data_IF_381997506560
#
_entry.id   IF_381997506560
#
_cell.length_a   1.000
_cell.length_b   1.000
_cell.length_c   1.000
_cell.angle_alpha   90.00
_cell.angle_beta   90.00
_cell.angle_gamma   90.00
#
_symmetry.space_group_name_H-M   'P 1'
#
loop_
_entity.id
_entity.type
_entity.pdbx_description
1 polymer ?
#
# COMPACT_ATOMS: atom_id res chain seq x y z
N UNK A 1 10.12 -9.60 22.85
CA UNK A 1 11.18 -8.31 22.35
C UNK A 1 10.11 -7.75 21.32
N UNK A 2 9.49 -6.61 21.36
CA UNK A 2 8.64 -6.30 20.10
C UNK A 2 9.61 -6.53 18.58
N UNK A 3 8.91 -6.55 18.20
CA UNK A 3 9.13 -6.62 16.45
C UNK A 3 9.55 -5.09 16.30
N UNK A 4 10.38 -4.29 15.66
CA UNK A 4 10.46 -3.12 15.41
C UNK A 4 10.08 -3.38 13.80
N UNK A 5 9.08 -3.39 13.80
CA UNK A 5 8.53 -3.05 11.96
C UNK A 5 9.51 -2.70 11.12
N UNK A 6 10.14 -2.43 10.49
CA UNK A 6 10.71 -2.10 9.77
C UNK A 6 9.85 -0.85 9.03
N UNK A 7 10.30 0.23 9.27
CA UNK A 7 9.66 1.17 8.25
C UNK A 7 10.82 1.65 7.15
N UNK A 8 10.11 1.09 5.94
CA UNK A 8 10.40 0.79 4.23
C UNK A 8 10.46 2.67 4.32
N UNK A 9 11.13 2.65 3.47
CA UNK A 9 11.48 4.44 2.90
C UNK A 9 10.51 4.82 1.52
N UNK A 10 9.88 3.74 1.03
CA UNK A 10 9.30 3.66 -0.22
C UNK A 10 7.60 4.22 0.12
N UNK A 11 6.72 4.01 -0.89
CA UNK A 11 5.18 4.91 -0.83
C UNK A 11 4.77 3.51 0.19
N UNK A 12 3.96 4.50 1.00
CA UNK A 12 2.68 3.80 2.02
C UNK A 12 1.31 4.12 1.42
N UNK A 13 0.06 3.26 1.86
CA UNK A 13 -1.30 3.91 1.64
C UNK A 13 -1.57 4.03 2.92
N UNK A 14 -2.06 5.51 3.75
CA UNK A 14 -2.14 5.72 5.04
C UNK A 14 -4.22 5.84 5.39
N UNK A 15 -4.81 5.87 3.81
CA UNK A 15 -5.70 6.57 4.58
C UNK A 15 -6.40 6.18 2.70
N UNK A 16 -7.96 5.82 3.06
CA UNK A 16 -9.14 6.46 1.81
C UNK A 16 -9.22 7.47 2.44
N UNK A 17 -9.98 8.54 1.40
CA UNK A 17 -10.28 10.15 1.19
C UNK A 17 -11.73 9.95 2.05
N UNK A 18 -12.14 8.67 2.17
CA UNK A 18 -13.94 8.68 2.84
C UNK A 18 -13.19 8.30 4.69
N UNK A 19 -12.00 8.22 4.99
CA UNK A 19 -11.62 7.82 6.30
C UNK A 19 -11.18 9.38 6.77
N UNK A 20 -10.96 10.62 5.99
CA UNK A 20 -10.35 11.96 6.22
C UNK A 20 -11.14 12.61 7.14
N UNK A 21 -11.20 13.39 7.82
CA UNK A 21 -11.98 14.51 9.01
C UNK A 21 -11.77 15.43 8.19
N UNK A 22 -12.44 16.65 8.45
CA UNK A 22 -12.66 17.75 7.50
C UNK A 22 -10.88 18.45 7.53
N UNK A 23 -10.25 18.86 8.20
CA UNK A 23 -9.23 19.47 8.52
C UNK A 23 -8.14 18.24 9.06
N UNK A 24 -7.85 18.36 10.13
CA UNK A 24 -6.57 17.11 10.92
C UNK A 24 -7.08 15.90 11.09
N UNK A 25 -6.13 14.82 10.58
CA UNK A 25 -6.75 13.64 10.54
C UNK A 25 -5.84 12.87 11.72
N UNK A 26 -6.04 12.55 12.75
CA UNK A 26 -4.72 11.25 12.87
C UNK A 26 -4.36 10.25 12.16
N UNK A 27 -3.42 10.08 11.63
CA UNK A 27 -2.78 8.68 11.23
C UNK A 27 -1.54 8.15 11.82
N UNK A 28 -1.11 7.03 11.35
CA UNK A 28 0.32 6.79 12.12
C UNK A 28 0.64 6.14 10.44
N UNK A 29 2.15 5.45 10.72
CA UNK A 29 2.71 4.72 9.46
C UNK A 29 4.20 4.09 10.80
N UNK A 30 3.59 2.68 11.41
CA UNK A 30 4.08 1.90 12.46
C UNK A 30 4.45 2.99 13.27
N UNK A 31 5.55 2.55 14.20
CA UNK A 31 5.66 4.04 15.09
C UNK A 31 5.59 5.54 14.73
N UNK A 32 5.62 5.85 13.66
CA UNK A 32 5.91 6.93 12.97
C UNK A 32 4.34 7.31 13.15
N UNK A 33 3.85 8.71 14.17
CA UNK A 33 2.80 9.48 14.29
C UNK A 33 2.82 10.17 13.11
N UNK A 34 1.33 10.21 12.72
CA UNK A 34 0.89 11.50 11.45
C UNK A 34 0.40 12.34 11.51
N UNK A 35 0.06 13.53 11.11
CA UNK A 35 -1.29 14.10 10.41
C UNK A 35 -1.35 14.38 9.34
N UNK A 36 -3.03 13.70 8.42
CA UNK A 36 -3.26 13.59 7.27
C UNK A 36 -4.17 15.73 7.43
N UNK A 37 -3.78 16.04 6.45
CA UNK A 37 -4.09 17.57 6.63
C UNK A 37 -5.05 17.96 5.11
N UNK A 38 -6.06 17.14 4.77
CA UNK A 38 -6.91 18.05 4.33
C UNK A 38 -6.79 19.66 3.74
N UNK A 39 -6.39 19.80 2.56
CA UNK A 39 -6.53 21.22 2.06
C UNK A 39 -7.23 21.09 0.30
N UNK A 40 -8.22 21.42 0.24
CA UNK A 40 -9.27 21.28 -0.77
C UNK A 40 -9.48 19.77 -1.53
N UNK A 41 -8.52 19.84 -2.62
CA UNK A 41 -8.66 18.62 -3.28
C UNK A 41 -7.37 17.65 -2.38
N UNK A 42 -6.50 18.69 -2.20
CA UNK A 42 -4.86 17.80 -1.69
C UNK A 42 -4.96 17.19 -0.38
N UNK A 43 -4.05 16.28 0.04
CA UNK A 43 -4.14 15.88 1.18
C UNK A 43 -2.57 16.09 1.64
N UNK A 44 -1.83 16.67 2.54
CA UNK A 44 -0.88 16.40 2.82
C UNK A 44 -0.57 15.50 4.27
N UNK A 45 0.57 14.98 4.76
CA UNK A 45 0.94 14.70 6.12
C UNK A 45 2.51 15.30 6.43
N UNK A 46 1.88 15.18 7.49
CA UNK A 46 2.93 15.88 8.77
C UNK A 46 3.22 15.45 9.82
N UNK A 47 4.62 15.03 10.76
CA UNK A 47 4.88 14.93 12.04
C UNK A 47 3.60 15.42 12.44
N UNK A 48 2.84 14.21 13.20
CA UNK A 48 2.28 14.38 14.22
C UNK A 48 2.39 14.95 15.73
N UNK A 49 3.82 14.65 16.40
CA UNK A 49 4.05 15.63 17.33
C UNK A 49 5.06 16.44 17.64
N UNK A 50 4.31 17.30 18.29
CA UNK A 50 4.88 18.72 18.40
C UNK A 50 5.85 18.69 19.03
N UNK A 51 6.61 19.37 18.52
CA UNK A 51 8.26 19.14 19.12
C UNK A 51 8.63 20.28 20.29
N UNK A 52 7.43 21.01 20.70
CA UNK A 52 7.98 22.02 21.86
C UNK A 52 7.97 20.32 23.31
N UNK A 53 6.75 19.78 23.16
CA UNK A 53 6.71 18.92 24.26
C UNK A 53 5.75 17.58 24.21
N UNK A 54 5.66 17.41 22.83
CA UNK A 54 5.39 16.14 22.09
C UNK A 54 3.41 15.99 22.21
N UNK A 55 2.98 16.94 22.36
CA UNK A 55 1.75 16.74 22.05
C UNK A 55 1.34 16.69 20.55
N UNK A 56 0.35 15.57 20.56
CA UNK A 56 -0.25 15.15 19.17
C UNK A 56 -0.95 16.45 18.15
N UNK A 57 -0.78 16.42 17.35
CA UNK A 57 -1.11 17.70 17.14
C UNK A 57 -2.50 18.02 15.74
N UNK A 58 -3.19 16.61 15.86
CA UNK A 58 -4.46 15.89 15.16
C UNK A 58 -5.50 15.86 16.54
N UNK A 59 -5.13 15.82 17.78
CA UNK A 59 -5.96 15.82 18.98
C UNK A 59 -6.24 17.75 19.35
N UNK A 60 -7.36 17.90 19.15
CA UNK A 60 -7.27 19.46 19.92
C UNK A 60 -6.58 20.57 18.96
N UNK A 61 -5.94 20.08 17.96
CA UNK A 61 -5.01 21.69 17.38
C UNK A 61 -5.91 21.76 15.80
N UNK A 62 -5.66 23.42 15.91
CA UNK A 62 -5.96 23.72 14.96
C UNK A 62 -5.14 24.26 13.78
N UNK A 63 -5.31 24.02 11.79
CA UNK A 63 -4.82 24.62 11.24
C UNK A 63 -5.09 25.94 10.79
N UNK A 64 -3.81 26.83 11.05
CA UNK A 64 -4.05 28.48 10.69
C UNK A 64 -2.43 28.16 9.47
N UNK A 65 -3.37 28.47 8.15
CA UNK A 65 -2.11 28.40 7.48
C UNK A 65 -1.65 27.41 6.86
N UNK A 66 0.11 27.49 6.80
CA UNK A 66 1.49 26.89 6.80
C UNK A 66 1.36 25.50 8.40
N UNK A 67 1.04 26.17 9.41
CA UNK A 67 1.12 25.78 10.56
C UNK A 67 -0.05 25.65 11.41
N UNK A 68 0.32 24.54 12.55
CA UNK A 68 -0.96 23.88 13.10
C UNK A 68 -0.50 24.32 14.29
N UNK A 69 -1.93 25.36 15.44
CA UNK A 69 -1.67 25.67 16.39
C UNK A 69 -1.76 24.86 17.65
N UNK A 70 -0.57 24.50 18.29
CA UNK A 70 -0.74 23.09 19.74
C UNK A 70 -1.88 23.05 20.26
N UNK A 71 -2.56 22.15 20.69
CA UNK A 71 -3.72 21.85 21.56
C UNK A 71 -3.17 22.71 22.69
N UNK A 72 -1.53 22.16 23.48
CA UNK A 72 -0.98 22.60 24.58
C UNK A 72 -0.53 23.59 25.11
N UNK A 73 0.30 24.07 24.32
CA UNK A 73 0.52 25.66 24.57
C UNK A 73 0.06 26.63 23.58
N UNK A 74 -0.51 26.03 22.47
CA UNK A 74 -1.05 27.51 21.52
C UNK A 74 -0.06 27.49 21.04
N UNK A 75 1.40 27.35 20.77
CA UNK A 75 2.54 27.34 19.75
C UNK A 75 2.01 26.88 18.54
N UNK A 76 2.26 28.33 17.02
CA UNK A 76 2.15 27.59 15.90
C UNK A 76 3.50 27.17 15.52
N UNK A 77 2.86 25.64 15.51
CA UNK A 77 3.76 24.60 14.86
C UNK A 77 3.80 24.89 12.80
N UNK A 78 5.12 25.38 12.67
CA UNK A 78 4.58 25.35 10.54
C UNK A 78 4.84 23.95 10.87
N UNK A 79 4.36 24.14 9.09
CA UNK A 79 4.61 22.52 8.66
C UNK A 79 5.73 22.71 7.32
N UNK A 80 6.76 22.11 7.30
CA UNK A 80 8.06 22.20 6.93
C UNK A 80 8.62 23.51 7.04
N UNK A 81 9.10 24.58 6.42
CA UNK A 81 10.03 25.23 6.64
C UNK A 81 8.98 26.38 6.64
N UNK A 82 8.69 26.55 7.19
CA UNK A 82 8.05 28.04 7.85
C UNK A 82 7.84 29.18 8.15
N UNK A 83 8.13 30.18 7.67
CA UNK A 83 8.89 31.55 8.43
C UNK A 83 8.02 31.75 9.34
N UNK A 84 8.40 32.56 10.81
CA UNK A 84 7.83 32.96 11.88
C UNK A 84 7.13 32.55 12.67
N UNK A 85 7.53 30.59 12.56
CA UNK A 85 7.33 29.55 13.34
C UNK A 85 8.94 29.12 14.09
N UNK A 86 8.97 29.10 15.34
CA UNK A 86 9.62 29.08 16.25
C UNK A 86 10.07 27.23 16.10
N UNK A 87 8.75 26.53 16.22
CA UNK A 87 8.77 25.10 16.43
C UNK A 87 7.71 24.79 14.99
N UNK A 88 8.93 23.72 13.75
CA UNK A 88 8.59 23.07 12.76
C UNK A 88 8.13 21.56 12.79
N UNK A 89 7.32 21.23 12.20
CA UNK A 89 6.92 19.64 11.95
C UNK A 89 7.41 19.57 10.34
N UNK A 90 8.44 18.34 10.32
CA UNK A 90 8.64 17.73 8.70
C UNK A 90 7.32 17.63 8.12
N UNK A 91 6.95 17.78 6.95
CA UNK A 91 6.01 17.54 5.68
C UNK A 91 6.67 16.42 5.09
N UNK A 92 5.93 15.22 4.67
CA UNK A 92 5.81 14.39 3.71
C UNK A 92 5.39 14.57 2.53
N UNK A 93 6.05 13.88 1.45
CA UNK A 93 5.61 13.85 0.09
C UNK A 93 4.02 12.74 -0.09
N UNK A 94 3.31 13.33 -0.68
CA UNK A 94 1.73 13.09 -0.79
C UNK A 94 1.11 12.10 -2.10
N UNK A 95 0.48 11.73 -2.23
CA UNK A 95 -0.16 10.99 -3.67
C UNK A 95 -1.66 11.39 -3.18
N UNK A 96 -2.00 11.45 -3.93
CA UNK A 96 -4.23 11.30 -3.79
C UNK A 96 -4.27 11.11 -5.11
N UNK A 97 -4.97 10.00 -5.42
CA UNK A 97 -5.44 9.61 -6.34
C UNK A 97 -6.45 8.28 -6.55
N UNK A 98 -7.85 8.60 -7.48
CA UNK A 98 -9.00 7.72 -7.25
C UNK A 98 -9.55 7.36 -5.54
N UNK A 99 -9.38 8.80 -4.44
CA UNK A 99 -9.44 8.34 -3.14
C UNK A 99 -8.77 7.97 -2.98
N UNK A 100 -7.76 7.33 -3.14
CA UNK A 100 -6.70 6.60 -2.03
C UNK A 100 -5.38 7.75 -1.69
N UNK A 101 -5.07 7.70 -0.71
CA UNK A 101 -3.95 8.66 -0.07
C UNK A 101 -2.97 8.11 0.52
N UNK A 102 -1.64 8.31 -0.42
CA UNK A 102 -0.22 7.73 0.18
C UNK A 102 0.67 8.65 0.47
N UNK A 103 1.70 8.33 1.23
CA UNK A 103 3.07 8.84 1.91
C UNK A 103 4.06 8.70 1.54
N UNK A 104 5.06 8.71 1.28
CA UNK A 104 6.05 8.59 1.10
C UNK A 104 7.24 9.17 1.59
N UNK A 105 7.84 8.52 2.58
CA UNK A 105 8.70 8.95 3.93
C UNK A 105 10.39 9.41 3.16
N UNK A 106 10.72 8.57 2.08
CA UNK A 106 11.83 8.98 1.47
C UNK A 106 11.53 9.45 -0.33
N UNK A 107 11.45 10.92 -0.95
CA UNK A 107 11.07 10.92 -2.53
C UNK A 107 12.09 10.02 -3.16
N UNK A 108 13.04 9.50 -2.85
CA UNK A 108 14.50 8.41 -3.64
C UNK A 108 13.92 7.29 -4.01
N UNK A 109 12.74 6.65 -3.14
CA UNK A 109 12.01 5.52 -3.36
C UNK A 109 10.39 5.99 -4.04
N UNK A 110 10.51 6.74 -5.17
CA UNK A 110 9.18 6.94 -6.08
C UNK A 110 9.11 5.71 -6.70
N UNK A 111 9.68 4.90 -7.57
CA UNK A 111 10.13 3.96 -8.31
C UNK A 111 9.01 3.94 -9.10
N UNK A 112 8.48 5.08 -9.92
CA UNK A 112 7.72 4.99 -10.50
C UNK A 112 6.61 5.24 -10.32
N UNK A 113 6.05 5.15 -8.84
CA UNK A 113 4.40 4.99 -8.77
C UNK A 113 3.87 6.04 -9.32
N UNK A 114 4.62 7.06 -8.67
CA UNK A 114 3.86 8.58 -9.09
C UNK A 114 3.20 8.49 -10.75
N UNK A 115 4.40 8.40 -11.77
CA UNK A 115 3.81 8.13 -12.84
C UNK A 115 2.86 7.51 -13.55
N UNK A 116 3.25 6.37 -13.09
CA UNK A 116 1.96 5.00 -13.24
C UNK A 116 0.21 5.36 -12.56
N UNK A 117 0.36 6.06 -11.33
CA UNK A 117 -0.72 6.44 -10.52
C UNK A 117 -1.57 7.60 -11.87
N UNK A 118 -0.81 8.70 -11.91
CA UNK A 118 -1.29 10.12 -12.87
C UNK A 118 -1.93 9.09 -13.98
N UNK A 119 -0.92 8.22 -14.71
CA UNK A 119 -1.51 7.49 -16.03
C UNK A 119 -3.01 6.76 -15.42
N UNK A 120 -3.18 5.74 -14.91
CA UNK A 120 -4.27 5.83 -14.18
C UNK A 120 -5.18 6.29 -14.20
N UNK A 121 -5.36 7.43 -13.34
CA UNK A 121 -6.23 8.69 -13.03
C UNK A 121 -6.93 8.90 -14.47
N UNK A 122 -5.94 8.89 -15.39
CA UNK A 122 -6.42 9.75 -16.61
C UNK A 122 -7.21 8.61 -17.32
N UNK A 123 -6.89 7.14 -17.07
CA UNK A 123 -7.68 6.17 -17.69
C UNK A 123 -8.35 4.94 -17.57
N UNK A 124 -8.65 5.43 -15.74
CA UNK A 124 -9.05 4.33 -14.87
C UNK A 124 -10.00 4.73 -14.60
N UNK A 125 -11.55 4.06 -13.76
CA UNK A 125 -12.30 4.37 -12.84
C UNK A 125 -11.80 3.64 -11.47
N UNK A 126 -11.30 4.44 -10.52
CA UNK A 126 -11.24 3.73 -9.04
C UNK A 126 -12.32 3.49 -7.99
N UNK A 127 -12.32 2.44 -7.42
CA UNK A 127 -12.91 2.11 -6.73
C UNK A 127 -12.05 2.10 -5.77
N UNK A 128 -12.54 2.89 -4.22
CA UNK A 128 -11.88 2.19 -3.09
C UNK A 128 -12.39 1.13 -3.08
N UNK A 129 -12.05 0.27 -2.66
CA UNK A 129 -12.32 -1.04 -1.77
C UNK A 129 -12.84 -1.18 -0.16
N UNK A 130 -11.76 -1.96 0.45
CA UNK A 130 -12.32 -2.75 1.46
C UNK A 130 -10.83 -2.64 2.33
N UNK A 131 -10.80 -2.53 3.77
CA UNK A 131 -9.71 -2.40 4.34
C UNK A 131 -9.92 -3.54 5.56
N UNK A 132 -8.77 -3.75 5.93
CA UNK A 132 -8.25 -5.29 6.65
C UNK A 132 -7.38 -5.19 7.27
N UNK A 133 -7.34 -5.68 8.87
CA UNK A 133 -6.42 -5.54 9.82
C UNK A 133 -5.73 -7.17 10.01
N UNK A 134 -4.49 -7.18 9.50
CA UNK A 134 -3.63 -8.27 9.47
C UNK A 134 -2.50 -8.56 11.10
N UNK A 135 -2.71 -9.60 11.83
CA UNK A 135 -1.45 -10.02 12.47
C UNK A 135 -0.44 -10.77 11.49
N UNK A 136 0.12 -9.28 10.74
CA UNK A 136 1.86 -9.87 9.56
C UNK A 136 2.32 -8.51 9.84
N UNK A 137 3.64 -8.82 9.39
CA UNK A 137 4.39 -7.73 8.83
C UNK A 137 3.90 -7.28 7.62
N UNK A 138 3.80 -6.35 7.32
CA UNK A 138 3.34 -5.15 6.31
C UNK A 138 3.79 -5.83 4.65
N UNK A 139 4.26 -6.18 4.34
CA UNK A 139 5.70 -6.90 3.46
C UNK A 139 5.03 -8.45 3.26
N UNK A 140 4.66 -9.13 4.13
CA UNK A 140 4.50 -10.71 3.37
C UNK A 140 2.94 -10.34 2.69
N UNK A 141 2.10 -9.16 2.63
CA UNK A 141 0.38 -8.95 2.14
C UNK A 141 1.42 -9.12 0.66
N UNK A 142 2.39 -8.49 0.32
CA UNK A 142 2.58 -8.08 -1.38
C UNK A 142 3.40 -9.26 -1.41
N UNK A 143 4.30 -10.13 -0.50
CA UNK A 143 4.87 -11.20 -1.00
C UNK A 143 4.31 -12.26 -1.36
N UNK A 144 2.88 -12.41 -0.67
CA UNK A 144 2.46 -13.48 -1.06
C UNK A 144 1.82 -13.67 -2.25
N UNK A 145 1.88 -12.93 -2.99
CA UNK A 145 1.36 -12.55 -4.91
C UNK A 145 2.59 -12.88 -5.48
N UNK A 146 3.81 -13.49 -4.57
CA UNK A 146 4.65 -14.06 -5.75
C UNK A 146 5.09 -15.25 -5.30
N UNK A 147 4.19 -15.61 -4.15
CA UNK A 147 4.48 -17.40 -3.64
C UNK A 147 3.55 -17.83 -4.49
N UNK A 148 4.17 -18.65 -5.52
CA UNK A 148 3.71 -19.75 -6.59
C UNK A 148 2.53 -20.68 -5.96
N UNK A 149 3.12 -21.61 -4.71
CA UNK A 149 2.26 -22.35 -3.95
C UNK A 149 1.64 -22.31 -3.01
N UNK A 150 1.37 -21.23 -2.48
CA UNK A 150 0.06 -20.73 -1.89
C UNK A 150 -1.12 -20.56 -2.67
N UNK A 151 -0.96 -20.24 -3.88
CA UNK A 151 -1.74 -19.76 -4.97
C UNK A 151 -2.49 -21.52 -4.75
N UNK A 152 -2.27 -22.16 -5.09
CA UNK A 152 -2.74 -24.24 -4.81
C UNK A 152 -3.84 -24.53 -3.87
N UNK A 153 -2.82 -23.93 -2.28
CA UNK A 153 -3.44 -24.65 -1.10
C UNK A 153 -4.21 -23.69 -0.49
N UNK A 154 -4.14 -22.54 -0.97
CA UNK A 154 -4.97 -21.28 -0.11
C UNK A 154 -6.00 -20.83 -0.66
N UNK A 155 -5.80 -20.54 -2.05
CA UNK A 155 -7.11 -20.37 -3.02
C UNK A 155 -7.63 -21.10 -3.58
N UNK A 156 -7.17 -22.82 -3.77
CA UNK A 156 -7.66 -23.45 -4.18
C UNK A 156 -7.62 -23.29 -5.41
N UNK A 157 -6.32 -22.91 -6.44
CA UNK A 157 -5.96 -23.17 -8.04
C UNK A 157 -5.81 -24.33 -8.40
N UNK A 158 -6.22 -24.57 -9.51
CA UNK A 158 -5.86 -25.93 -9.94
C UNK A 158 -4.49 -26.44 -10.77
N UNK A 159 -3.90 -25.21 -10.60
CA UNK A 159 -2.75 -25.74 -11.05
C UNK A 159 -1.58 -24.24 -10.40
N UNK A 160 -0.43 -24.06 -9.98
CA UNK A 160 0.60 -23.58 -9.71
C UNK A 160 0.89 -22.69 -10.81
N UNK A 161 0.90 -21.06 -10.60
CA UNK A 161 0.52 -20.20 -11.59
C UNK A 161 2.40 -19.86 -12.22
N UNK A 162 2.31 -19.97 -13.44
CA UNK A 162 3.67 -19.19 -13.93
C UNK A 162 4.32 -17.98 -14.10
N UNK A 163 4.59 -17.67 -13.02
CA UNK A 163 5.24 -16.41 -12.64
C UNK A 163 6.66 -16.38 -13.08
N UNK A 164 6.78 -15.16 -13.21
CA UNK A 164 8.33 -14.91 -13.52
C UNK A 164 8.78 -13.55 -13.65
N UNK A 165 10.33 -13.47 -13.04
CA UNK A 165 10.40 -11.92 -13.78
C UNK A 165 10.16 -11.12 -14.65
N UNK A 166 9.86 -9.84 -14.81
CA UNK A 166 9.45 -9.09 -15.77
C UNK A 166 10.10 -7.70 -16.13
N UNK A 167 10.15 -7.04 -16.96
CA UNK A 167 11.44 -6.34 -17.05
C UNK A 167 10.54 -5.13 -16.58
N UNK A 168 11.96 -4.70 -15.38
CA UNK A 168 11.41 -2.83 -15.31
C UNK A 168 12.32 -1.89 -15.83
N UNK A 169 11.81 -0.84 -14.97
CA UNK A 169 12.30 0.40 -15.97
C UNK A 169 12.56 1.58 -14.51
N UNK A 170 12.33 1.67 -13.86
CA UNK A 170 12.25 2.89 -12.82
C UNK A 170 12.44 2.27 -11.19
N UNK A 171 13.32 1.22 -11.40
CA UNK A 171 13.25 0.41 -9.68
C UNK A 171 12.19 -0.34 -8.86
N UNK A 172 11.23 -0.39 -9.63
CA UNK A 172 9.81 -1.46 -9.29
C UNK A 172 10.31 -2.56 -9.57
N UNK A 173 9.90 -3.81 -8.82
CA UNK A 173 9.72 -5.17 -9.25
C UNK A 173 8.69 -5.29 -9.83
N UNK A 174 8.83 -5.91 -10.84
CA UNK A 174 7.72 -6.53 -11.53
C UNK A 174 8.25 -8.07 -12.42
N UNK A 175 6.90 -8.60 -12.00
CA UNK A 175 6.43 -10.07 -11.98
C UNK A 175 4.89 -10.25 -12.88
N UNK A 176 5.63 -10.97 -13.91
CA UNK A 176 4.44 -11.25 -14.54
C UNK A 176 4.27 -12.58 -14.81
N UNK A 177 3.26 -13.44 -15.56
CA UNK A 177 2.82 -14.57 -16.09
C UNK A 177 1.06 -15.04 -16.43
N UNK A 178 0.64 -15.98 -15.77
CA UNK A 178 -0.56 -16.26 -15.95
C UNK A 178 -1.17 -17.28 -14.77
N UNK A 179 -2.28 -17.30 -14.64
CA UNK A 179 -2.89 -18.21 -13.29
C UNK A 179 -3.81 -19.27 -14.21
N UNK A 180 -4.57 -20.16 -13.96
CA UNK A 180 -5.68 -20.96 -14.34
C UNK A 180 -6.25 -20.60 -12.89
N UNK A 181 -7.31 -19.88 -13.23
CA UNK A 181 -8.68 -19.69 -12.28
C UNK A 181 -9.24 -20.95 -12.87
N UNK A 182 -9.55 -21.42 -11.46
CA UNK A 182 -10.51 -22.71 -11.65
C UNK A 182 -12.14 -21.82 -12.40
N UNK A 183 -12.89 -22.53 -13.02
CA UNK A 183 -14.63 -21.70 -12.85
C UNK A 183 -15.22 -21.46 -11.70
N UNK A 184 -14.74 -20.69 -10.57
CA UNK A 184 -15.43 -20.29 -9.92
C UNK A 184 -16.17 -19.42 -10.26
N UNK A 185 -17.48 -19.16 -10.52
CA UNK A 185 -18.40 -18.04 -10.66
C UNK A 185 -17.87 -16.72 -10.51
N UNK A 186 -16.97 -16.21 -10.82
CA UNK A 186 -15.79 -14.62 -11.13
C UNK A 186 -16.93 -14.24 -12.12
N UNK A 187 -17.97 -13.88 -12.00
CA UNK A 187 -18.76 -12.68 -13.19
C UNK A 187 -17.69 -11.88 -13.18
N UNK A 188 -16.62 -11.34 -12.71
CA UNK A 188 -15.72 -10.78 -13.81
C UNK A 188 -15.00 -11.36 -14.93
N UNK A 189 -14.96 -13.01 -14.53
CA UNK A 189 -13.76 -13.74 -15.43
C UNK A 189 -14.91 -14.78 -15.98
N UNK A 190 -15.99 -14.24 -16.51
CA UNK A 190 -16.91 -15.41 -17.03
C UNK A 190 -16.12 -16.33 -17.72
N UNK A 191 -16.04 -18.08 -17.54
CA UNK A 191 -15.40 -19.29 -18.21
C UNK A 191 -16.62 -18.90 -18.87
N UNK A 192 -16.24 -19.89 -20.28
CA UNK A 192 -17.28 -19.96 -21.22
C UNK A 192 -18.01 -21.53 -20.71
N UNK A 193 -19.44 -21.41 -20.82
CA UNK A 193 -20.17 -22.89 -20.74
C UNK A 193 -19.37 -23.90 -20.86
N UNK A 194 -19.28 -24.77 -19.93
CA UNK A 194 -18.21 -26.18 -20.62
C UNK A 194 -17.18 -25.70 -20.43
N UNK A 195 -16.59 -24.64 -20.32
CA UNK A 195 -14.97 -24.54 -19.86
C UNK A 195 -14.03 -24.65 -18.46
N UNK A 196 -13.14 -25.91 -19.05
CA UNK A 196 -12.73 -26.10 -17.21
C UNK A 196 -12.02 -25.48 -17.02
N UNK A 197 -11.31 -24.34 -17.51
CA UNK A 197 -10.38 -23.14 -17.01
C UNK A 197 -10.29 -22.17 -17.55
N UNK A 198 -10.23 -20.64 -17.10
CA UNK A 198 -9.52 -19.60 -17.82
C UNK A 198 -8.11 -19.25 -17.50
N UNK A 199 -7.44 -19.00 -18.56
CA UNK A 199 -5.92 -18.52 -18.38
C UNK A 199 -6.61 -17.07 -17.89
N UNK A 200 -6.27 -16.72 -16.99
CA UNK A 200 -5.66 -15.09 -16.55
C UNK A 200 -4.44 -14.30 -16.30
N UNK A 201 -3.91 -13.53 -17.49
CA UNK A 201 -2.89 -13.04 -17.47
C UNK A 201 -2.61 -11.94 -15.99
N UNK A 202 -1.56 -12.17 -15.94
CA UNK A 202 -1.02 -11.48 -15.28
C UNK A 202 0.21 -10.37 -14.81
N UNK A 203 0.05 -9.21 -14.06
CA UNK A 203 1.15 -8.51 -14.35
C UNK A 203 1.02 -7.63 -13.08
N UNK A 204 2.10 -7.50 -11.98
CA UNK A 204 2.51 -6.97 -10.65
C UNK A 204 3.54 -6.02 -10.90
N UNK A 205 3.61 -4.88 -10.42
CA UNK A 205 4.05 -4.21 -10.39
C UNK A 205 4.45 -3.84 -8.73
N UNK A 206 5.27 -3.77 -8.58
CA UNK A 206 5.75 -3.12 -6.48
C UNK A 206 6.92 -2.05 -6.75
N UNK A 207 6.20 -1.02 -5.90
CA UNK A 207 6.52 0.40 -5.98
C UNK A 207 7.67 0.73 -4.77
N UNK A 208 7.25 -0.09 -4.04
CA UNK A 208 7.45 -0.42 -2.29
C UNK A 208 7.08 -1.79 -1.75
N UNK A 209 7.81 -2.49 -0.42
CA UNK A 209 7.49 -3.62 -0.05
C UNK A 209 6.27 -3.47 0.90
N UNK A 210 5.48 -2.50 0.22
CA UNK A 210 3.93 -2.29 0.80
C UNK A 210 3.20 -1.77 -0.32
N UNK A 211 3.46 -1.40 -1.49
CA UNK A 211 2.68 -1.00 -2.48
C UNK A 211 2.78 -2.19 -3.49
N UNK A 212 1.29 -2.46 -4.24
CA UNK A 212 1.68 -3.22 -5.08
C UNK A 212 0.42 -3.03 -6.01
N UNK A 213 0.52 -2.92 -7.24
CA UNK A 213 -0.35 -2.57 -8.72
C UNK A 213 -0.38 -4.17 -9.40
N UNK A 214 -1.30 -4.80 -9.20
CA UNK A 214 -1.41 -5.98 -10.00
C UNK A 214 -3.21 -6.00 -10.94
N UNK A 215 -2.23 -5.71 -12.24
CA UNK A 215 -2.89 -6.04 -13.55
C UNK A 215 -3.36 -7.88 -13.71
N UNK A 216 -4.97 -7.93 -13.79
CA UNK A 216 -5.58 -9.30 -14.04
C UNK A 216 -6.11 -9.33 -15.46
N UNK A 217 -6.65 -10.07 -16.03
CA UNK A 217 -7.02 -10.25 -17.60
C UNK A 217 -6.58 -9.70 -18.86
N UNK A 218 -7.14 -9.86 -19.89
CA UNK A 218 -7.41 -8.80 -20.99
C UNK A 218 -8.45 -7.96 -21.45
N UNK A 219 -8.06 -7.99 -22.76
CA UNK A 219 -9.13 -6.55 -23.04
C UNK A 219 -10.33 -5.95 -22.01
N UNK A 220 -11.56 -6.60 -22.28
CA UNK A 220 -12.94 -5.96 -21.66
C UNK A 220 -12.74 -6.52 -19.73
N UNK A 221 -12.31 -7.89 -19.30
CA UNK A 221 -12.14 -8.18 -18.45
C UNK A 221 -10.83 -7.60 -17.36
N UNK A 222 -9.77 -7.23 -18.09
CA UNK A 222 -8.80 -6.56 -17.45
C UNK A 222 -9.28 -5.34 -16.01
N UNK A 223 -8.17 -5.93 -15.54
CA UNK A 223 -8.56 -4.78 -14.43
C UNK A 223 -7.67 -4.58 -13.50
N UNK A 224 -7.42 -4.16 -12.65
CA UNK A 224 -6.15 -3.55 -11.53
C UNK A 224 -6.95 -3.52 -10.35
N UNK A 225 -6.29 -4.53 -9.29
CA UNK A 225 -5.93 -4.67 -7.97
C UNK A 225 -4.62 -3.61 -7.30
N UNK A 226 -4.99 -2.64 -6.52
CA UNK A 226 -4.14 -1.80 -5.67
C UNK A 226 -4.21 -2.09 -4.67
N UNK A 227 -3.17 -2.75 -3.82
CA UNK A 227 -2.69 -3.44 -3.05
C UNK A 227 -1.60 -2.49 -1.63
N UNK A 228 -2.46 -2.01 -0.68
CA UNK A 228 -1.16 -1.54 0.36
C UNK A 228 -1.27 -1.74 1.15
N UNK A 229 -0.47 -2.21 2.18
CA UNK A 229 0.12 -2.84 3.66
C UNK A 229 0.81 -1.79 4.58
N UNK A 230 -0.13 -1.15 5.20
CA UNK A 230 0.41 -0.32 6.37
C UNK A 230 1.13 -1.13 7.62
N UNK A 231 2.12 -1.19 8.42
CA UNK A 231 2.40 -1.22 9.49
C UNK A 231 1.69 -0.14 10.77
N UNK A 232 1.17 -1.09 11.69
CA UNK A 232 0.48 -0.38 12.95
C UNK A 232 1.28 -0.06 13.77
N UNK A 233 2.39 -1.02 13.83
CA UNK A 233 3.59 -0.32 14.61
C UNK A 233 3.36 -1.55 16.04
N UNK A 234 2.11 -2.64 16.18
CA UNK A 234 2.07 -3.69 17.53
C UNK A 234 1.85 -4.64 17.01
N UNK A 235 3.23 -5.27 15.43
CA UNK A 235 2.79 -6.52 14.93
C UNK A 235 1.68 -6.92 14.10
N UNK A 236 1.03 -5.91 13.80
CA UNK A 236 -0.23 -6.11 13.34
C UNK A 236 0.16 -5.10 11.96
N UNK A 237 -1.03 -5.07 10.58
CA UNK A 237 -0.75 -4.38 9.83
C UNK A 237 -2.32 -3.90 9.24
N UNK A 238 -2.13 -2.92 8.47
CA UNK A 238 -3.87 -2.40 7.78
C UNK A 238 -3.53 -2.50 6.10
N UNK A 239 -4.50 -3.06 5.28
CA UNK A 239 -4.12 -3.98 4.30
C UNK A 239 -5.35 -2.74 4.21
N UNK A 240 -5.18 -2.57 2.77
CA UNK A 240 -6.09 -1.71 1.49
C UNK A 240 -6.06 -1.99 0.22
N UNK A 241 -7.42 -2.38 0.15
CA UNK A 241 -7.36 -2.95 -1.50
C UNK A 241 -8.46 -2.24 -2.36
N UNK A 242 -7.95 -1.70 -3.52
CA UNK A 242 -8.84 -0.99 -4.60
C UNK A 242 -8.60 -1.55 -5.56
N UNK A 243 -9.35 -1.33 -6.44
CA UNK A 243 -9.37 -1.67 -8.00
C UNK A 243 -9.19 -0.64 -8.68
N UNK A 244 -8.80 -0.73 -10.04
CA UNK A 244 -8.95 0.68 -10.85
C UNK A 244 -9.46 -0.24 -12.43
N UNK A 245 -10.34 0.22 -13.51
CA UNK A 245 -11.45 -0.44 -14.28
C UNK A 245 -11.01 0.59 -15.48
N UNK A 246 -10.95 -0.07 -16.63
CA UNK A 246 -10.99 0.88 -17.72
C UNK A 246 -12.50 1.42 -18.12
N UNK A 247 -13.36 2.05 -18.69
CA UNK A 247 -14.12 2.39 -19.68
C UNK A 247 -14.51 0.86 -20.59
N UNK A 248 -15.66 0.57 -20.48
CA UNK A 248 -16.22 -0.29 -21.39
C UNK A 248 -16.15 -0.03 -22.59
N UNK A 249 -16.31 -0.68 -23.90
CA UNK A 249 -16.56 -0.33 -24.97
C UNK A 249 -17.39 1.16 -25.19
N UNK A 250 -18.50 0.94 -24.26
CA UNK A 250 -19.27 1.82 -24.71
C UNK A 250 -19.17 3.06 -24.40
N UNK A 251 -17.99 3.42 -23.49
CA UNK A 251 -17.27 5.01 -22.49
C UNK A 251 -17.80 4.85 -21.43
N UNK A 252 -18.29 3.22 -20.69
CA UNK A 252 -19.04 3.83 -19.86
C UNK A 252 -18.57 2.78 -18.48
N UNK A 253 -18.64 2.94 -17.60
CA UNK A 253 -17.84 2.65 -16.02
C UNK A 253 -18.70 1.36 -16.11
N UNK A 254 -17.52 0.15 -15.68
CA UNK A 254 -18.29 -0.98 -15.41
C UNK A 254 -19.58 -0.86 -14.71
N UNK A 255 -20.60 -1.86 -15.13
CA UNK A 255 -21.83 -1.83 -14.06
C UNK A 255 -21.44 -2.10 -12.32
N UNK A 256 -22.00 -1.34 -11.56
CA UNK A 256 -21.74 -1.10 -10.23
C UNK A 256 -21.90 -2.90 -9.58
N UNK A 257 -22.90 -3.70 -10.09
CA UNK A 257 -23.05 -5.00 -9.69
C UNK A 257 -21.49 -5.91 -10.27
N UNK A 258 -20.52 -5.59 -11.63
CA UNK A 258 -19.59 -6.21 -11.77
C UNK A 258 -18.90 -5.83 -10.82
N UNK A 259 -18.73 -4.23 -10.54
CA UNK A 259 -17.44 -3.79 -9.75
C UNK A 259 -17.64 -4.38 -8.36
N UNK A 260 -18.89 -4.66 -7.52
CA UNK A 260 -19.32 -5.69 -6.76
C UNK A 260 -18.57 -6.48 -6.48
N UNK A 261 -18.82 -7.46 -7.66
CA UNK A 261 -18.55 -8.68 -7.87
C UNK A 261 -16.98 -9.38 -7.42
N UNK A 262 -16.05 -7.79 -8.27
CA UNK A 262 -14.59 -8.32 -8.06
C UNK A 262 -13.98 -7.69 -6.97
N UNK A 263 -14.78 -6.88 -6.32
CA UNK A 263 -14.40 -6.31 -4.84
C UNK A 263 -14.77 -7.39 -4.01
N UNK A 264 -15.88 -7.96 -3.92
CA UNK A 264 -15.76 -10.00 -3.48
C UNK A 264 -15.32 -10.70 -3.71
N UNK A 265 -14.80 -10.98 -4.47
CA UNK A 265 -13.77 -12.23 -5.00
C UNK A 265 -12.29 -11.71 -4.89
N UNK A 266 -12.10 -10.47 -4.83
CA UNK A 266 -10.42 -10.15 -4.38
C UNK A 266 -10.91 -10.40 -2.73
N UNK A 267 -11.99 -9.37 -2.44
CA UNK A 267 -12.12 -9.93 -0.72
C UNK A 267 -11.69 -11.12 -0.10
N UNK A 268 -12.30 -11.97 -0.97
CA UNK A 268 -12.57 -13.31 -0.17
C UNK A 268 -10.63 -13.85 -0.58
N UNK A 269 -9.73 -13.91 -1.19
CA UNK A 269 -8.90 -14.40 -1.41
C UNK A 269 -7.93 -13.45 -0.35
N UNK A 270 -8.03 -12.36 -0.24
CA UNK A 270 -7.74 -11.74 1.78
C UNK A 270 -7.77 -12.46 2.67
N UNK A 271 -8.88 -13.01 2.54
CA UNK A 271 -9.88 -13.19 3.58
C UNK A 271 -9.58 -15.01 3.88
N UNK A 272 -9.56 -15.45 2.89
CA UNK A 272 -8.04 -16.90 2.81
C UNK A 272 -6.57 -16.70 3.22
N UNK A 273 -6.25 -15.96 3.19
CA UNK A 273 -4.62 -15.43 3.53
C UNK A 273 -4.80 -14.83 5.15
N UNK A 274 -5.94 -14.04 5.23
CA UNK A 274 -5.82 -13.80 7.12
C UNK A 274 -5.65 -14.79 8.01
N UNK A 275 -6.27 -16.01 6.76
CA UNK A 275 -6.37 -17.49 7.85
C UNK A 275 -4.99 -17.92 8.16
N UNK A 276 -4.04 -17.96 7.26
CA UNK A 276 -3.08 -18.49 7.91
C UNK A 276 -1.98 -17.19 8.30
N UNK A 277 -2.16 -15.78 8.46
CA UNK A 277 -1.40 -15.03 8.84
C UNK A 277 -1.64 -14.91 10.53
N UNK A 278 -2.73 -14.94 10.72
CA UNK A 278 -3.29 -15.09 12.11
C UNK A 278 -2.82 -16.02 12.97
N UNK A 279 -2.22 -17.04 12.42
CA UNK A 279 -1.80 -18.23 12.79
C UNK A 279 -0.13 -18.49 12.59
N UNK A 280 0.64 -17.89 11.92
CA UNK A 280 1.97 -17.93 11.89
C UNK A 280 2.80 -17.43 12.71
N UNK A 281 3.29 -18.04 13.13
CA UNK A 281 4.99 -17.80 14.37
C UNK A 281 5.50 -16.82 13.43
N UNK A 282 5.60 -15.44 13.34
CA UNK A 282 5.98 -14.44 11.99
C UNK A 282 7.87 -14.36 11.91
N UNK A 283 8.51 -14.54 13.48
CA UNK A 283 9.70 -14.30 13.78
C UNK A 283 10.15 -15.79 13.70
N UNK A 284 9.70 -16.60 13.08
CA UNK A 284 10.50 -18.15 12.52
C UNK A 284 11.01 -17.96 11.32
N UNK A 285 12.69 -19.12 11.32
CA UNK A 285 13.71 -18.54 10.43
C UNK A 285 12.60 -19.25 9.23
N UNK A 286 12.56 -18.45 8.13
CA UNK A 286 12.63 -19.08 6.49
C UNK A 286 13.24 -20.16 6.28
N UNK A 287 13.20 -21.03 5.41
CA UNK A 287 14.12 -21.98 4.93
C UNK A 287 13.64 -22.28 3.54
N UNK A 288 14.06 -21.07 3.03
CA UNK A 288 13.98 -21.24 1.46
C UNK A 288 14.18 -22.32 0.39
N UNK A 289 13.49 -22.67 -0.52
CA UNK A 289 13.79 -24.13 -1.38
C UNK A 289 13.83 -22.90 -2.65
N UNK A 290 14.23 -23.87 -4.09
CA UNK A 290 14.23 -23.60 -5.49
C UNK A 290 12.93 -22.81 -5.77
N UNK A 291 12.05 -23.26 -5.68
CA UNK A 291 10.42 -22.56 -5.59
C UNK A 291 10.25 -21.10 -5.19
N UNK A 292 10.50 -20.78 -4.05
CA UNK A 292 11.13 -20.01 -3.20
C UNK A 292 11.78 -18.60 -4.39
N UNK A 293 12.32 -18.47 -5.31
CA UNK A 293 12.59 -17.54 -6.57
C UNK A 293 12.20 -16.28 -6.46
N UNK A 294 11.16 -16.01 -6.63
CA UNK A 294 10.34 -14.91 -6.60
C UNK A 294 10.30 -14.33 -5.35
N UNK A 295 10.08 -15.06 -4.47
CA UNK A 295 9.81 -15.23 -2.61
C UNK A 295 11.53 -14.17 -2.76
N UNK A 296 12.82 -14.47 -2.96
CA UNK A 296 13.80 -14.03 -2.33
C UNK A 296 13.84 -13.04 -2.98
N UNK A 297 14.06 -12.62 -4.45
CA UNK A 297 13.81 -11.70 -5.45
C UNK A 297 13.08 -10.51 -4.66
N UNK A 298 11.75 -10.87 -4.36
CA UNK A 298 11.00 -9.71 -3.31
C UNK A 298 11.90 -9.56 -2.19
N UNK A 299 12.06 -10.21 -1.01
CA UNK A 299 12.60 -9.93 -0.25
C UNK A 299 14.56 -8.95 -0.74
N UNK A 300 15.59 -9.24 -1.54
CA UNK A 300 16.20 -8.36 -2.27
C UNK A 300 15.57 -7.36 -2.61
N UNK A 301 14.58 -7.17 -3.39
CA UNK A 301 14.09 -5.85 -3.40
C UNK A 301 13.60 -4.81 -2.22
N UNK A 302 12.90 -5.82 -1.10
CA UNK A 302 12.88 -5.09 0.30
C UNK A 302 14.13 -4.21 0.69
N UNK A 303 15.03 -4.77 0.44
CA UNK A 303 16.53 -4.04 1.30
C UNK A 303 16.53 -2.77 0.75
N UNK A 304 16.23 -2.47 -0.41
CA UNK A 304 16.66 -1.02 -1.06
C UNK A 304 15.84 -0.22 -0.37
N UNK A 305 15.00 -0.20 0.38
CA UNK A 305 14.23 0.68 0.46
C UNK A 305 14.21 0.77 2.78
N UNK A 306 15.36 0.23 3.23
CA UNK A 306 15.98 -0.05 4.34
C UNK A 306 17.03 0.91 4.68
N UNK A 307 17.60 2.09 5.97
CA UNK A 307 17.99 2.94 5.87
C UNK A 307 19.12 1.86 5.71
N UNK A 308 20.49 2.14 5.10
CA UNK A 308 21.54 2.35 5.40
C UNK A 308 21.76 2.42 7.04
N UNK A 309 22.08 1.85 7.56
CA UNK A 309 22.56 1.93 8.89
C UNK A 309 23.53 3.58 8.52
N UNK A 310 23.15 4.41 9.45
CA UNK A 310 23.55 5.87 9.75
C UNK A 310 25.01 5.82 10.22
N UNK A 311 25.85 5.14 9.36
CA UNK A 311 27.48 5.73 10.20
C UNK A 311 27.74 6.71 10.84
N UNK A 312 27.50 6.83 12.28
CA UNK A 312 27.95 7.18 13.90
C UNK A 312 27.98 8.82 13.24
N UNK A 313 27.99 9.52 12.73
CA UNK A 313 27.68 11.60 12.24
C UNK A 313 26.88 11.78 13.27
N UNK A 314 25.80 11.36 13.72
CA UNK A 314 24.87 11.72 14.72
C UNK A 314 25.05 12.16 15.96
N UNK A 315 25.83 11.61 16.75
CA UNK A 315 26.15 11.65 18.11
C UNK A 315 26.48 13.34 18.41
N UNK A 316 27.09 13.98 17.98
CA UNK A 316 27.77 15.28 17.91
C UNK A 316 26.79 16.05 17.76
N UNK A 317 25.12 15.97 17.50
CA UNK A 317 24.32 17.38 18.13
C UNK A 317 23.73 17.18 19.39
N UNK A 318 23.84 16.46 19.88
CA UNK A 318 23.00 16.21 21.31
C UNK A 318 24.21 16.73 22.36
N UNK A 319 25.18 17.34 22.18
CA UNK A 319 26.41 18.05 22.82
C UNK A 319 26.35 19.63 22.43
N UNK A 320 25.31 20.54 22.81
CA UNK A 320 25.82 21.91 22.71
C UNK A 320 24.72 22.32 23.04
#
# INVERSE_FOLDING_TARGET
MAMSANLYRGWHQIAFERELRDRLTPAALGHLPLVLIRDQDRVHAVDAVCPHRGAHLAYGGKLDGDAIVCPFHGHRIGIGETPGCEYMVRRYRTLTVGGLVFVLPDERHDNGFTALMEELNRTHFFVQGFTLVAHAPAELVVENGFDRRHFEFVHALKSTPNLRLGPGGHGELVIQGDFQAAAFESNWHPGGEGQASTEIGFLARVFSPNVCVSRLGEGESEHLVISGATPNGDGRCTIRVSVAVRARSDGRPPSESAIRALLRDSKLAYEQDLAIWEHRVHDAPSRFDDEDDLVIEFHRFCKNFLEAERSEQSRAHQAR
#
